data_IF_785996399891
#
_entry.id   IF_785996399891
#
_cell.length_a   1.000
_cell.length_b   1.000
_cell.length_c   1.000
_cell.angle_alpha   90.00
_cell.angle_beta   90.00
_cell.angle_gamma   90.00
#
_symmetry.space_group_name_H-M   'P 1'
#
loop_
_entity.id
_entity.type
_entity.pdbx_description
1 polymer ?
#
# COMPACT_ATOMS: atom_id res chain seq x y z
N UNK A 1 -18.44 8.88 -11.23
CA UNK A 1 -18.26 8.56 -12.46
C UNK A 1 -17.32 7.30 -12.83
N UNK A 2 -18.53 6.45 -13.20
CA UNK A 2 -17.45 5.02 -13.29
C UNK A 2 -17.31 4.95 -15.05
N UNK A 3 -15.91 4.59 -15.26
CA UNK A 3 -15.76 4.67 -16.97
C UNK A 3 -16.69 3.57 -17.54
N UNK A 4 -17.11 2.07 -16.87
CA UNK A 4 -17.73 1.16 -17.24
C UNK A 4 -19.21 0.88 -16.64
N UNK A 5 -20.11 0.75 -17.20
CA UNK A 5 -21.13 0.27 -16.55
C UNK A 5 -21.64 -0.90 -15.49
N UNK A 6 -20.60 -1.61 -16.42
CA UNK A 6 -20.52 -3.04 -14.85
C UNK A 6 -19.23 -3.31 -15.06
N UNK A 7 -18.87 -3.93 -13.70
CA UNK A 7 -17.09 -3.86 -13.72
C UNK A 7 -16.88 -4.83 -14.09
N UNK A 8 -15.58 -4.68 -15.42
CA UNK A 8 -15.11 -5.94 -15.95
C UNK A 8 -14.15 -6.49 -15.15
N UNK A 9 -14.18 -7.74 -14.50
CA UNK A 9 -13.38 -8.64 -13.58
C UNK A 9 -11.54 -8.72 -13.64
N UNK A 10 -11.80 -8.95 -15.54
CA UNK A 10 -10.33 -9.28 -16.18
C UNK A 10 -9.76 -8.39 -16.28
N UNK A 11 -10.21 -6.81 -16.07
CA UNK A 11 -9.26 -5.81 -15.97
C UNK A 11 -9.02 -5.02 -14.68
N UNK A 12 -10.41 -5.40 -13.45
CA UNK A 12 -9.96 -5.45 -12.47
C UNK A 12 -8.69 -6.48 -11.37
N UNK A 13 -8.57 -7.64 -12.27
CA UNK A 13 -7.66 -8.13 -11.96
C UNK A 13 -6.19 -7.96 -12.50
N UNK A 14 -6.22 -7.24 -13.73
CA UNK A 14 -4.91 -7.06 -14.09
C UNK A 14 -4.22 -5.43 -13.48
N UNK A 15 -5.27 -4.53 -13.17
CA UNK A 15 -4.89 -3.82 -11.92
C UNK A 15 -4.43 -4.12 -10.51
N UNK A 16 -5.19 -5.78 -10.06
CA UNK A 16 -4.58 -6.08 -8.86
C UNK A 16 -3.68 -6.59 -8.69
N UNK A 17 -2.87 -7.04 -10.11
CA UNK A 17 -1.42 -7.83 -10.50
C UNK A 17 -0.82 -6.48 -10.40
N UNK A 18 -0.72 -5.25 -11.09
CA UNK A 18 0.15 -4.43 -10.71
C UNK A 18 0.39 -3.66 -9.89
N UNK A 19 -0.72 -3.50 -8.79
CA UNK A 19 -0.56 -3.58 -7.18
C UNK A 19 0.24 -4.61 -5.88
N UNK A 20 -0.17 -5.80 -6.65
CA UNK A 20 1.01 -6.69 -6.22
C UNK A 20 2.14 -6.34 -6.56
N UNK A 21 2.69 -6.34 -7.67
CA UNK A 21 4.03 -5.99 -8.03
C UNK A 21 4.29 -5.01 -7.61
N UNK A 22 4.22 -3.60 -7.81
CA UNK A 22 4.78 -3.09 -6.79
C UNK A 22 4.56 -2.79 -5.51
N UNK A 23 3.37 -2.85 -4.72
CA UNK A 23 3.44 -3.89 -3.36
C UNK A 23 5.31 -4.37 -3.23
N UNK A 24 5.45 -5.33 -4.03
CA UNK A 24 6.74 -6.58 -3.77
C UNK A 24 7.85 -5.61 -4.17
N UNK A 25 7.80 -4.62 -4.74
CA UNK A 25 9.40 -4.21 -4.99
C UNK A 25 9.05 -3.03 -4.26
N UNK A 26 8.35 -2.54 -2.96
CA UNK A 26 8.26 -1.57 -2.35
C UNK A 26 8.76 -2.29 -1.21
N UNK A 27 8.66 -3.41 -1.11
CA UNK A 27 8.93 -4.43 -0.06
C UNK A 27 10.60 -5.11 -0.19
N UNK A 28 10.72 -5.26 -1.27
CA UNK A 28 11.94 -5.21 -0.88
C UNK A 28 12.92 -4.23 -1.07
N UNK A 29 12.53 -3.30 -1.14
CA UNK A 29 13.54 -1.93 -0.98
C UNK A 29 12.70 -1.50 0.55
N UNK A 30 12.46 -1.58 1.28
CA UNK A 30 11.98 -1.39 2.71
C UNK A 30 13.30 -1.80 3.43
N UNK A 31 13.97 -2.73 3.34
CA UNK A 31 14.81 -2.94 4.40
C UNK A 31 15.87 -2.00 4.93
N UNK A 32 16.29 -1.75 2.94
CA UNK A 32 17.68 -1.17 2.54
C UNK A 32 17.42 0.32 3.10
N UNK A 33 16.00 1.23 2.88
CA UNK A 33 15.68 2.43 3.40
C UNK A 33 15.39 2.31 5.11
N UNK A 34 14.94 1.14 5.72
CA UNK A 34 14.92 1.36 7.18
C UNK A 34 16.19 1.24 8.08
N UNK A 35 17.67 0.51 7.34
CA UNK A 35 18.27 0.81 7.74
C UNK A 35 19.55 2.24 7.29
N UNK A 36 18.88 3.16 7.09
CA UNK A 36 19.50 4.30 6.28
C UNK A 36 19.07 5.66 7.40
N UNK A 37 19.36 6.32 7.90
CA UNK A 37 19.25 7.65 8.57
C UNK A 37 17.63 8.06 7.71
N UNK A 38 16.86 9.01 8.50
CA UNK A 38 15.97 9.11 7.98
C UNK A 38 16.08 10.50 6.35
N UNK A 39 15.33 10.26 5.22
CA UNK A 39 15.37 11.21 4.90
C UNK A 39 13.92 11.91 4.07
N UNK A 40 13.54 12.90 3.56
CA UNK A 40 12.38 13.11 3.07
C UNK A 40 11.88 12.33 2.07
N UNK A 41 12.98 11.88 1.13
CA UNK A 41 12.94 11.19 -0.03
C UNK A 41 11.98 9.34 0.44
N UNK A 42 12.51 9.16 1.50
CA UNK A 42 11.24 7.93 2.30
C UNK A 42 10.26 8.14 2.04
N UNK A 43 9.31 9.18 2.14
CA UNK A 43 7.81 9.09 1.79
C UNK A 43 7.19 8.47 0.59
N UNK A 44 8.04 8.90 -0.59
CA UNK A 44 7.91 7.92 -2.00
C UNK A 44 7.11 6.59 -1.67
N UNK A 45 7.88 5.84 -0.64
CA UNK A 45 7.70 4.73 -0.96
C UNK A 45 6.54 4.48 -0.11
N UNK A 46 5.76 5.52 0.53
CA UNK A 46 4.63 5.08 1.36
C UNK A 46 3.24 5.15 0.29
N UNK A 47 3.55 6.06 -1.19
CA UNK A 47 2.09 5.97 -1.75
C UNK A 47 1.92 4.28 -2.75
N UNK A 48 3.25 4.18 -2.81
CA UNK A 48 2.76 1.99 -3.62
C UNK A 48 2.69 1.33 -2.50
N UNK A 49 3.06 1.36 -1.13
CA UNK A 49 2.55 0.40 0.03
C UNK A 49 1.02 0.77 0.01
N UNK A 50 1.08 2.02 -0.01
CA UNK A 50 -0.64 2.44 0.87
C UNK A 50 -1.61 2.14 -0.49
N UNK A 51 -1.51 2.77 -1.43
CA UNK A 51 -2.31 2.21 -2.96
C UNK A 51 -2.39 0.90 -3.20
N UNK A 52 -1.41 0.12 -2.73
CA UNK A 52 -1.74 -1.30 -2.97
C UNK A 52 -2.56 -2.01 -1.67
N UNK A 53 -2.50 -1.61 -0.77
CA UNK A 53 -3.45 -2.02 0.47
C UNK A 53 -4.75 -1.83 0.12
N UNK A 54 -4.85 -0.82 -0.34
CA UNK A 54 -6.12 -0.14 -0.96
C UNK A 54 -7.08 -1.34 -2.32
N UNK A 55 -6.06 -1.07 -3.06
CA UNK A 55 -6.41 -1.69 -4.45
C UNK A 55 -6.92 -3.30 -4.39
N UNK A 56 -6.28 -3.62 -2.77
CA UNK A 56 -6.31 -5.14 -2.61
C UNK A 56 -7.86 -5.17 -1.36
N UNK A 57 -8.23 -4.43 -0.85
CA UNK A 57 -9.24 -4.34 -0.16
C UNK A 57 -10.32 -4.03 -1.55
N UNK A 58 -10.56 -3.17 -1.89
CA UNK A 58 -11.46 -2.92 -3.13
C UNK A 58 -11.69 -4.21 -3.93
N UNK A 59 -10.27 -4.74 -4.68
CA UNK A 59 -10.64 -6.31 -5.22
C UNK A 59 -10.96 -7.27 -4.32
N UNK A 60 -10.61 -7.16 -3.17
CA UNK A 60 -11.39 -8.35 -2.18
C UNK A 60 -12.74 -8.11 -1.73
N UNK A 61 -13.08 -6.69 -1.98
CA UNK A 61 -14.93 -6.49 -1.88
C UNK A 61 -15.45 -6.63 -3.02
N UNK A 62 -14.80 -6.53 -4.16
CA UNK A 62 -15.33 -7.19 -5.28
C UNK A 62 -15.57 -8.81 -5.52
N UNK A 63 -14.76 -9.09 -5.57
CA UNK A 63 -13.97 -11.11 -5.58
C UNK A 63 -15.90 -11.32 -4.52
N UNK A 64 -15.78 -10.61 -3.50
CA UNK A 64 -16.71 -11.31 -2.30
C UNK A 64 -18.35 -10.83 -2.83
N UNK A 65 -18.62 -10.01 -3.29
CA UNK A 65 -19.50 -9.81 -4.21
C UNK A 65 -20.06 -10.92 -5.28
N UNK A 66 -19.09 -11.38 -5.94
CA UNK A 66 -18.54 -12.24 -7.17
C UNK A 66 -19.07 -13.81 -6.15
N UNK A 67 -18.61 -14.02 -5.62
CA UNK A 67 -17.67 -15.65 -5.31
C UNK A 67 -17.78 -15.63 -3.89
N UNK A 68 -18.38 -14.67 -3.23
CA UNK A 68 -18.11 -15.00 -1.60
C UNK A 68 -16.94 -14.92 -1.03
N UNK A 69 -17.14 -14.64 0.19
CA UNK A 69 -16.33 -14.46 1.26
C UNK A 69 -14.70 -15.15 0.77
N UNK A 70 -13.89 -14.52 0.74
CA UNK A 70 -12.54 -15.42 0.65
C UNK A 70 -11.20 -14.75 1.56
N UNK A 71 -10.78 -15.74 2.26
CA UNK A 71 -10.61 -15.76 3.82
C UNK A 71 -8.80 -15.30 3.54
N UNK A 72 -8.10 -15.77 2.79
CA UNK A 72 -6.93 -15.21 1.78
C UNK A 72 -6.61 -13.75 1.50
N UNK A 73 -7.77 -13.35 0.55
CA UNK A 73 -7.58 -11.95 1.07
C UNK A 73 -8.07 -10.92 1.32
N UNK A 74 -8.94 -11.84 2.66
CA UNK A 74 -9.16 -10.53 3.85
C UNK A 74 -7.83 -10.54 4.61
N UNK A 75 -7.35 -11.81 5.04
CA UNK A 75 -5.63 -11.68 5.62
C UNK A 75 -4.91 -10.66 4.70
N UNK A 76 -4.32 -10.83 3.42
CA UNK A 76 -3.72 -10.15 2.85
C UNK A 76 -4.17 -8.38 2.97
N UNK A 77 -5.21 -8.24 2.75
CA UNK A 77 -5.80 -6.69 3.43
C UNK A 77 -5.30 -6.80 4.42
N UNK A 78 -5.78 -7.41 5.27
CA UNK A 78 -5.67 -6.49 7.20
C UNK A 78 -3.69 -6.62 7.05
N UNK A 79 -3.39 -7.14 6.69
CA UNK A 79 -1.49 -7.40 6.59
C UNK A 79 -0.78 -6.45 5.99
N UNK A 80 -1.85 -5.89 4.41
CA UNK A 80 -0.83 -4.53 4.06
C UNK A 80 -1.13 -3.47 4.87
N UNK A 81 -2.60 -3.34 5.20
CA UNK A 81 -3.13 -2.16 5.90
C UNK A 81 -2.52 -1.83 7.31
N UNK A 82 -2.03 -2.87 7.78
CA UNK A 82 -1.43 -2.77 9.18
C UNK A 82 0.31 -2.33 8.76
N UNK A 83 0.82 -2.71 7.92
CA UNK A 83 2.53 -2.43 7.38
C UNK A 83 2.40 -0.93 6.87
N UNK A 84 1.27 -1.13 5.93
CA UNK A 84 1.40 0.40 5.21
C UNK A 84 1.16 1.60 6.67
N UNK A 85 0.52 1.44 7.60
CA UNK A 85 0.22 2.09 8.69
C UNK A 85 1.84 2.53 9.17
N UNK A 86 1.75 1.17 9.78
CA UNK A 86 3.43 1.31 10.37
C UNK A 86 3.94 2.63 9.56
N UNK A 87 4.63 1.89 8.61
CA UNK A 87 5.29 2.52 7.38
C UNK A 87 4.94 3.98 7.33
N UNK A 88 4.07 4.51 6.98
CA UNK A 88 3.63 5.71 6.96
C UNK A 88 3.22 6.95 8.83
N UNK A 89 3.15 6.11 9.66
CA UNK A 89 3.61 6.66 10.92
C UNK A 89 4.99 6.46 11.85
N UNK A 90 5.77 5.68 10.74
CA UNK A 90 7.39 5.69 11.27
C UNK A 90 8.05 6.83 10.34
N UNK A 91 7.28 7.23 8.91
CA UNK A 91 8.29 8.18 7.90
C UNK A 91 7.40 9.50 8.63
N UNK A 92 6.16 9.71 9.36
CA UNK A 92 5.57 10.84 10.03
C UNK A 92 6.34 10.90 11.15
N UNK A 93 6.89 10.65 12.17
CA UNK A 93 7.76 10.58 12.93
C UNK A 93 9.31 11.35 12.51
N UNK A 94 9.63 10.86 11.24
CA UNK A 94 11.03 10.93 10.78
C UNK A 94 11.01 12.08 10.30
N UNK A 95 9.62 13.19 9.40
CA UNK A 95 9.31 14.10 9.35
C UNK A 95 9.30 15.11 10.11
N UNK A 96 9.06 14.98 11.57
CA UNK A 96 8.50 15.72 12.72
C UNK A 96 9.96 16.03 12.93
N UNK A 97 10.56 14.87 13.18
CA UNK A 97 12.22 14.68 13.99
C UNK A 97 13.12 15.89 12.85
N UNK A 98 13.09 15.67 11.84
CA UNK A 98 13.47 16.29 10.41
C UNK A 98 13.27 18.19 10.44
N UNK A 99 11.61 18.17 10.78
CA UNK A 99 11.29 19.41 10.59
C UNK A 99 12.03 20.33 12.28
N UNK A 100 11.92 19.41 13.02
CA UNK A 100 12.05 20.39 14.61
C UNK A 100 13.55 20.73 14.86
N UNK A 101 14.28 19.53 14.13
CA UNK A 101 15.80 19.54 14.38
C UNK A 101 16.38 20.67 13.54
N UNK A 102 16.62 21.60 14.56
CA UNK A 102 16.95 22.97 14.52
C UNK A 102 18.42 23.05 13.80
N UNK A 103 18.54 23.71 12.31
CA UNK A 103 19.55 24.05 12.60
C UNK A 103 20.72 24.90 13.25
N UNK A 104 21.40 24.05 14.02
CA UNK A 104 22.41 24.68 14.60
C UNK A 104 23.72 24.92 14.17
#
# INVERSE_FOLDING_TARGET
>A
MNAFPEKNFTFAAVLFGFSLFFYLVVLVNLPKLLKLKFSPGFSGFTFPLVISAIATKLFNGYVTKLYGANSALKLLVNFQEILATLIVLYVFIGYMKFLFEKEN
#
